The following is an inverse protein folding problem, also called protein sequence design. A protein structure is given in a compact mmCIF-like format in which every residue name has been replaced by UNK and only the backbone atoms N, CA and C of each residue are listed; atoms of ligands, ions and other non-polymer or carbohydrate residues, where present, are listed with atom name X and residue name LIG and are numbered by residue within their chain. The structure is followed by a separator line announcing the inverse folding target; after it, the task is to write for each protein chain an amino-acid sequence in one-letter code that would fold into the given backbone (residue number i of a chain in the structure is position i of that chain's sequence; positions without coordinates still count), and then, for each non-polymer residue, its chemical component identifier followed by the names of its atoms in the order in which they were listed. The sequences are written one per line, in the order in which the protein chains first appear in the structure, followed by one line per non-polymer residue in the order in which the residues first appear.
data_IF_442598721823
#
_entry.id   IF_442598721823
#
_cell.length_a   1.000
_cell.length_b   1.000
_cell.length_c   1.000
_cell.angle_alpha   90.00
_cell.angle_beta   90.00
_cell.angle_gamma   90.00
#
_symmetry.space_group_name_H-M   'P 1'
#
loop_
_entity.id
_entity.type
_entity.pdbx_description
1 polymer ?
#
# COMPACT_ATOMS: atom_id res chain seq x y z
N UNK A 1 -5.91 20.98 -10.20
CA UNK A 1 -4.70 20.24 -10.32
C UNK A 1 -4.43 18.98 -9.78
N UNK A 2 -4.70 19.31 -8.35
CA UNK A 2 -4.28 17.81 -7.34
C UNK A 2 -5.47 16.49 -8.08
N UNK A 3 -6.85 16.87 -7.80
CA UNK A 3 -8.04 15.85 -8.34
C UNK A 3 -7.45 14.87 -9.78
N UNK A 4 -6.72 15.83 -10.99
CA UNK A 4 -6.43 15.19 -11.67
C UNK A 4 -5.61 14.15 -11.08
N UNK A 5 -4.15 14.45 -10.50
CA UNK A 5 -3.37 13.90 -9.85
C UNK A 5 -3.40 12.58 -9.54
N UNK A 6 -5.04 12.54 -8.67
CA UNK A 6 -5.19 11.61 -8.27
C UNK A 6 -6.16 10.73 -9.33
N UNK A 7 -6.45 11.52 -9.99
CA UNK A 7 -6.95 10.45 -10.86
C UNK A 7 -6.25 9.75 -12.31
N UNK A 8 -4.89 10.09 -12.23
CA UNK A 8 -3.82 9.49 -13.13
C UNK A 8 -3.64 8.70 -12.14
N UNK A 9 -3.16 8.39 -11.13
CA UNK A 9 -2.23 8.15 -9.90
C UNK A 9 -3.57 6.75 -9.73
N UNK A 10 -4.48 7.03 -9.90
CA UNK A 10 -5.84 5.66 -9.32
C UNK A 10 -5.36 4.88 -11.25
N UNK A 11 -5.60 5.72 -11.45
CA UNK A 11 -5.36 4.78 -13.35
C UNK A 11 -4.36 3.68 -13.41
N UNK A 12 -2.72 4.51 -12.83
CA UNK A 12 -1.63 3.47 -12.57
C UNK A 12 -1.72 2.81 -11.52
N UNK A 13 -2.61 2.82 -10.46
CA UNK A 13 -3.03 2.05 -9.61
C UNK A 13 -3.77 0.94 -9.68
N UNK A 14 -4.52 0.88 -10.95
CA UNK A 14 -5.42 0.03 -11.36
C UNK A 14 -4.38 -0.95 -12.59
N UNK A 15 -3.91 -0.37 -12.72
CA UNK A 15 -2.66 -0.98 -14.31
C UNK A 15 -1.59 -1.86 -13.53
N UNK A 16 -1.25 -1.64 -12.18
CA UNK A 16 -0.32 -2.09 -11.12
C UNK A 16 -1.37 -3.68 -10.67
N UNK A 17 -2.33 -3.37 -10.08
CA UNK A 17 -3.16 -4.38 -9.15
C UNK A 17 -3.41 -5.50 -10.90
N UNK A 18 -3.46 -4.95 -11.82
CA UNK A 18 -3.80 -5.84 -12.70
C UNK A 18 -2.66 -6.79 -13.09
N UNK A 19 -1.39 -6.23 -13.08
CA UNK A 19 0.04 -6.40 -13.45
C UNK A 19 -0.29 -7.68 -12.05
N UNK A 20 -0.23 -7.20 -10.92
CA UNK A 20 0.00 -8.06 -9.58
C UNK A 20 -0.66 -9.45 -9.77
N UNK A 21 -1.78 -9.39 -10.06
CA UNK A 21 -3.02 -10.37 -10.36
C UNK A 21 -2.81 -11.33 -11.59
N UNK A 22 -2.03 -10.84 -12.27
CA UNK A 22 -1.63 -11.30 -13.63
C UNK A 22 -0.11 -12.60 -13.22
N UNK A 23 0.86 -11.73 -12.56
CA UNK A 23 2.32 -12.09 -12.07
C UNK A 23 1.71 -13.07 -11.22
N UNK A 24 1.37 -12.86 -10.01
CA UNK A 24 1.06 -13.30 -8.74
C UNK A 24 -0.13 -14.13 -8.53
N UNK A 25 -0.66 -14.12 -8.69
CA UNK A 25 -2.35 -14.36 -8.96
C UNK A 25 -3.27 -14.05 -7.76
N UNK A 26 -2.91 -12.85 -6.90
CA UNK A 26 -3.33 -12.38 -6.35
C UNK A 26 -3.17 -10.57 -5.75
N UNK A 27 -3.35 -9.67 -5.38
CA UNK A 27 -3.42 -8.35 -5.49
C UNK A 27 -3.37 -8.02 -4.00
N UNK A 28 -2.15 -6.67 -3.62
CA UNK A 28 -2.06 -6.40 -2.33
C UNK A 28 -1.68 -5.13 -2.47
N UNK A 29 -2.23 -4.27 -1.42
CA UNK A 29 -2.05 -2.60 -1.33
C UNK A 29 -1.41 -1.76 -1.87
N UNK A 30 -1.57 -1.00 -2.80
CA UNK A 30 -0.81 0.21 -3.14
C UNK A 30 -1.25 1.29 -2.61
N UNK A 31 0.26 2.21 -1.84
CA UNK A 31 -0.60 3.48 -1.87
C UNK A 31 -0.07 4.63 -2.85
N UNK A 32 -0.68 5.55 -2.16
CA UNK A 32 -0.43 6.82 -3.23
C UNK A 32 -0.18 8.23 -2.45
N UNK A 33 0.80 8.91 -2.32
CA UNK A 33 0.73 9.72 -1.60
C UNK A 33 1.96 10.83 -1.88
N UNK A 34 2.21 11.42 -0.89
CA UNK A 34 3.82 12.40 -0.66
C UNK A 34 4.71 12.34 0.28
N UNK A 35 5.27 12.66 0.10
CA UNK A 35 6.66 13.06 1.57
C UNK A 35 5.91 14.36 2.24
N UNK A 36 5.60 14.28 3.84
CA UNK A 36 5.41 15.29 4.33
C UNK A 36 6.94 16.64 4.32
N UNK A 37 8.07 15.91 3.94
CA UNK A 37 9.40 16.83 3.39
C UNK A 37 10.04 16.46 2.36
N UNK A 38 9.43 17.17 1.28
CA UNK A 38 10.15 16.59 -0.47
C UNK A 38 11.23 16.25 -0.15
N UNK A 39 11.73 15.57 -0.66
CA UNK A 39 13.48 15.60 -1.29
C UNK A 39 14.12 15.88 -2.64
N UNK A 40 12.90 16.35 -3.56
CA UNK A 40 13.04 17.45 -4.85
C UNK A 40 12.36 18.38 -4.49
N UNK A 41 12.80 19.53 -5.32
CA UNK A 41 11.45 20.69 -5.42
C UNK A 41 10.49 20.56 -6.04
N UNK A 42 10.48 19.84 -7.15
CA UNK A 42 9.15 19.72 -7.44
C UNK A 42 8.16 18.61 -6.90
N UNK A 43 6.40 18.77 -7.00
CA UNK A 43 5.52 18.41 -6.70
C UNK A 43 5.99 16.86 -6.85
N UNK A 44 6.21 16.11 -6.50
CA UNK A 44 5.86 14.67 -7.14
C UNK A 44 4.82 13.53 -6.31
N UNK A 45 4.08 12.96 -6.65
CA UNK A 45 3.73 11.56 -6.13
C UNK A 45 4.11 10.61 -5.61
N UNK A 46 3.92 9.40 -5.18
CA UNK A 46 4.54 8.39 -5.59
C UNK A 46 3.33 7.38 -5.03
N UNK A 47 3.54 6.49 -5.79
CA UNK A 47 2.34 5.42 -6.13
C UNK A 47 3.55 4.24 -6.51
N UNK A 48 3.17 3.18 -4.70
CA UNK A 48 4.59 2.59 -4.39
C UNK A 48 3.43 0.85 -3.71
N UNK A 49 3.98 0.01 -4.17
CA UNK A 49 3.32 -1.39 -3.52
C UNK A 49 3.37 -1.87 -2.06
N UNK A 50 3.08 -1.92 -1.09
CA UNK A 50 3.04 -1.82 0.33
C UNK A 50 4.20 -2.62 0.87
N UNK A 51 4.40 -4.11 -0.07
CA UNK A 51 5.48 -5.17 0.09
C UNK A 51 6.77 -4.24 0.82
N UNK A 52 7.31 -3.18 0.36
CA UNK A 52 8.47 -2.78 0.50
C UNK A 52 9.50 -3.39 0.68
N UNK A 53 9.66 -4.62 -0.44
CA UNK A 53 10.52 -5.75 -0.42
C UNK A 53 11.44 -4.81 -1.71
N UNK A 54 12.38 -4.47 -1.44
CA UNK A 54 13.25 -3.58 -2.36
C UNK A 54 14.83 -4.44 -2.02
N UNK A 55 15.40 -4.07 -3.37
CA UNK A 55 17.27 -4.25 -2.90
C UNK A 55 17.81 -3.38 -2.97
N UNK A 56 16.85 -1.68 -3.24
CA UNK A 56 17.23 -0.33 -3.01
C UNK A 56 16.61 -0.10 -1.98
N UNK A 57 15.97 -0.53 -0.97
CA UNK A 57 15.99 -0.27 0.39
C UNK A 57 16.72 -0.42 1.50
N UNK A 58 17.18 0.36 1.48
CA UNK A 58 18.99 1.02 1.70
C UNK A 58 19.00 0.97 3.66
N UNK A 59 18.63 2.29 3.98
CA UNK A 59 18.49 2.87 4.99
C UNK A 59 17.44 3.60 5.70
N UNK A 60 17.49 3.37 7.05
CA UNK A 60 16.09 3.85 7.99
C UNK A 60 15.22 4.76 7.22
N UNK A 61 16.31 6.12 6.81
CA UNK A 61 15.47 7.02 6.18
C UNK A 61 14.61 6.32 4.71
N UNK A 62 14.79 5.66 3.54
CA UNK A 62 14.29 4.64 2.80
C UNK A 62 12.96 4.38 3.43
N UNK A 63 13.01 3.55 4.64
CA UNK A 63 12.14 3.01 5.17
C UNK A 63 10.82 3.25 6.10
N UNK A 64 11.30 4.44 6.52
CA UNK A 64 10.08 5.00 7.57
C UNK A 64 9.81 6.46 6.48
N UNK A 65 10.21 6.77 5.50
CA UNK A 65 9.54 7.65 4.66
C UNK A 65 8.89 7.23 3.75
N UNK A 66 8.09 6.04 3.74
CA UNK A 66 7.24 5.00 3.14
C UNK A 66 6.20 4.70 4.01
N UNK A 67 6.61 4.57 5.69
CA UNK A 67 5.88 3.75 6.33
C UNK A 67 4.51 4.70 6.93
N UNK A 68 3.27 3.60 6.67
CA UNK A 68 2.36 4.50 6.18
C UNK A 68 1.45 5.03 7.57
N UNK A 69 2.11 4.21 8.69
CA UNK A 69 1.34 5.10 10.25
C UNK A 69 2.04 5.72 10.77
N UNK A 70 3.63 6.19 9.78
CA UNK A 70 4.62 7.66 10.89
C UNK A 70 4.35 9.06 10.36
N UNK A 71 3.23 9.33 9.85
CA UNK A 71 2.83 10.60 9.06
C UNK A 71 4.26 10.84 8.52
N UNK A 72 5.32 10.30 7.92
CA UNK A 72 6.07 10.95 6.91
C UNK A 72 5.16 10.91 5.24
N UNK A 73 4.95 9.82 5.59
CA UNK A 73 4.30 9.35 4.35
C UNK A 73 2.71 10.03 4.02
N UNK A 74 2.52 10.88 3.43
CA UNK A 74 0.80 11.91 3.53
C UNK A 74 0.10 11.37 2.39
N UNK A 75 -0.94 10.43 2.84
CA UNK A 75 -1.87 9.73 1.61
C UNK A 75 -2.42 10.53 1.30
N UNK A 76 -2.85 10.38 -0.12
CA UNK A 76 -2.65 11.55 -1.02
C UNK A 76 -4.81 11.91 -0.84
N UNK A 77 -5.71 10.71 -0.02
CA UNK A 77 -6.70 10.75 0.17
C UNK A 77 -6.92 11.66 1.81
N UNK A 78 -6.05 11.76 2.59
CA UNK A 78 -5.87 12.37 3.44
C UNK A 78 -5.76 13.88 2.89
N UNK A 79 -4.90 14.30 2.22
CA UNK A 79 -4.22 15.40 1.53
C UNK A 79 -5.75 16.52 1.05
N UNK A 80 -6.21 15.36 0.05
CA UNK A 80 -7.59 15.66 -0.44
C UNK A 80 -8.34 16.37 0.71
N UNK A 81 -8.74 15.57 1.53
CA UNK A 81 -9.85 15.93 2.39
C UNK A 81 -9.27 17.52 3.26
N UNK A 82 -7.95 17.92 3.16
CA UNK A 82 -7.75 19.09 4.08
C UNK A 82 -8.39 19.89 2.93
N UNK A 83 -8.44 20.11 1.55
CA UNK A 83 -9.36 20.82 1.14
C UNK A 83 -11.10 21.20 1.30
N UNK A 84 -10.98 20.08 1.41
CA UNK A 84 -12.78 19.75 1.74
C UNK A 84 -13.12 20.03 3.50
N UNK A 85 -11.91 20.52 3.79
CA UNK A 85 -12.80 20.97 5.84
C UNK A 85 -12.80 22.80 5.91
N UNK A 86 -12.67 22.72 7.09
CA UNK A 86 -12.32 24.06 7.28
C UNK A 86 -11.38 25.05 6.77
N UNK A 87 -11.27 26.04 6.68
CA UNK A 87 -10.25 27.05 6.11
C UNK A 87 -9.23 26.84 7.02
N UNK A 88 -9.45 26.99 8.69
CA UNK A 88 -8.19 27.28 9.81
C UNK A 88 -7.42 26.07 9.57
N UNK A 89 -8.48 24.69 9.16
CA UNK A 89 -7.52 23.25 9.48
C UNK A 89 -6.62 22.78 8.00
N UNK A 90 -6.71 23.69 7.29
CA UNK A 90 -6.25 23.81 5.92
C UNK A 90 -4.90 24.44 6.36
N UNK A 91 -5.25 26.05 7.13
CA UNK A 91 -3.85 26.23 7.26
C UNK A 91 -2.99 25.89 8.38
N UNK A 92 -3.67 25.23 8.89
CA UNK A 92 -3.18 24.37 10.03
C UNK A 92 -2.22 23.25 9.18
N UNK A 93 -2.87 22.18 8.39
CA UNK A 93 -2.23 21.05 7.55
C UNK A 93 -1.25 21.58 6.99
N UNK A 94 -1.82 22.39 5.86
CA UNK A 94 -0.62 22.61 5.04
C UNK A 94 0.46 23.44 5.51
N UNK A 95 0.80 23.43 6.70
CA UNK A 95 1.63 24.31 7.46
C UNK A 95 2.82 22.90 7.54
N UNK A 96 3.36 22.48 6.93
CA UNK A 96 4.35 21.40 6.70
C UNK A 96 5.95 21.81 6.52
N UNK A 97 6.16 21.62 8.09
CA UNK A 97 7.70 22.09 8.60
C UNK A 97 8.51 20.96 8.66
N UNK A 98 9.24 21.22 7.84
CA UNK A 98 10.43 20.15 7.52
C UNK A 98 10.99 19.76 8.10
N UNK A 99 11.81 20.53 9.48
CA UNK A 99 12.23 20.23 10.44
C UNK A 99 11.74 18.94 11.37
N UNK A 100 10.39 18.97 11.36
CA UNK A 100 9.43 18.58 12.47
C UNK A 100 9.39 16.76 11.52
N UNK A 101 9.32 17.27 10.32
CA UNK A 101 9.22 15.57 9.72
C UNK A 101 10.33 14.86 9.42
N UNK A 102 11.52 15.48 9.19
CA UNK A 102 12.70 15.06 8.97
C UNK A 102 13.01 14.42 11.01
N UNK A 103 12.16 14.28 11.64
CA UNK A 103 12.44 13.81 12.98
C UNK A 103 12.05 12.46 12.74
N UNK A 104 10.79 12.46 12.65
CA UNK A 104 10.34 10.88 12.03
C UNK A 104 10.66 10.15 11.44
N UNK A 105 12.00 10.25 10.71
CA UNK A 105 13.01 9.64 9.83
C UNK A 105 13.82 8.83 10.72
N UNK A 106 13.70 9.24 11.68
CA UNK A 106 14.78 8.49 12.62
C UNK A 106 14.66 7.94 14.27
N UNK A 107 12.69 8.12 14.02
CA UNK A 107 12.72 6.91 14.40
C UNK A 107 12.71 5.63 14.49
N UNK A 108 12.55 4.08 15.88
CA UNK A 108 12.29 2.99 15.75
C UNK A 108 11.88 2.28 14.25
N UNK A 109 12.61 1.40 13.60
CA UNK A 109 12.05 0.54 13.09
C UNK A 109 11.25 -0.61 12.96
N UNK A 110 10.08 0.05 12.79
CA UNK A 110 8.91 -0.91 13.09
C UNK A 110 8.14 -1.28 12.12
N UNK A 111 7.84 -2.69 11.71
CA UNK A 111 7.00 -3.12 10.99
C UNK A 111 5.73 -2.82 10.68
N UNK A 112 5.62 -2.18 9.23
CA UNK A 112 4.24 -1.49 9.07
C UNK A 112 3.13 -2.21 8.99
N UNK A 113 2.57 -3.70 9.12
CA UNK A 113 2.39 -4.84 8.93
C UNK A 113 1.73 -5.41 10.46
N UNK A 114 2.53 -5.99 10.89
CA UNK A 114 2.54 -6.60 12.45
C UNK A 114 3.10 -5.79 13.13
N UNK A 115 3.96 -4.57 13.78
CA UNK A 115 4.20 -3.45 14.68
C UNK A 115 5.40 -3.95 15.40
N UNK A 116 6.01 -5.28 14.57
CA UNK A 116 7.58 -5.96 15.14
C UNK A 116 8.68 -4.71 15.27
N UNK A 117 9.37 -4.36 16.19
CA UNK A 117 10.17 -3.74 16.43
C UNK A 117 11.16 -4.19 15.56
N UNK A 118 12.48 -3.95 14.70
CA UNK A 118 13.56 -3.88 13.90
C UNK A 118 14.67 -3.62 14.10
N UNK A 119 15.99 -4.52 14.16
CA UNK A 119 17.21 -3.89 14.87
C UNK A 119 17.77 -3.23 13.75
N UNK A 120 18.08 -3.95 12.35
CA UNK A 120 18.15 -3.05 11.39
C UNK A 120 17.57 -3.32 10.23
N UNK A 121 17.92 -2.60 8.68
CA UNK A 121 17.56 -2.82 7.81
C UNK A 121 17.76 -4.50 7.28
N UNK A 122 19.18 -5.00 7.13
CA UNK A 122 18.83 -6.27 6.38
C UNK A 122 17.55 -6.99 7.17
N UNK A 123 17.43 -7.26 8.72
CA UNK A 123 16.37 -7.59 9.87
C UNK A 123 14.96 -7.73 9.63
N UNK A 124 15.09 -6.16 8.94
CA UNK A 124 13.70 -5.65 8.25
C UNK A 124 13.70 -5.95 7.09
N UNK A 125 14.30 -6.24 6.20
CA UNK A 125 14.00 -6.97 4.65
C UNK A 125 13.67 -8.22 4.88
N UNK A 126 14.45 -9.12 5.93
CA UNK A 126 14.40 -10.41 5.74
C UNK A 126 12.94 -10.41 5.99
N UNK A 127 12.24 -9.54 7.32
CA UNK A 127 10.72 -9.67 8.09
C UNK A 127 9.70 -9.31 7.10
N UNK A 128 10.04 -8.30 6.13
CA UNK A 128 9.19 -7.75 5.10
C UNK A 128 8.68 -8.90 3.87
N UNK A 129 9.71 -9.54 3.36
CA UNK A 129 10.16 -10.93 2.71
C UNK A 129 8.94 -11.72 3.14
N UNK A 130 9.54 -12.42 4.28
CA UNK A 130 8.42 -13.55 5.15
C UNK A 130 6.98 -12.96 5.61
N UNK A 131 6.39 -11.64 5.82
CA UNK A 131 5.59 -11.50 5.49
C UNK A 131 4.47 -11.64 4.07
N UNK A 132 5.30 -10.69 3.20
CA UNK A 132 4.80 -11.26 1.72
C UNK A 132 4.57 -12.70 1.38
N UNK A 133 5.66 -13.36 1.95
CA UNK A 133 5.43 -14.75 1.50
C UNK A 133 4.33 -15.93 2.11
N UNK A 134 3.98 -15.17 3.36
CA UNK A 134 2.56 -15.67 4.21
C UNK A 134 1.49 -15.06 3.52
N UNK A 135 1.64 -13.40 3.42
CA UNK A 135 0.11 -13.14 2.32
C UNK A 135 -0.16 -13.88 1.19
N UNK A 136 0.88 -14.37 0.72
CA UNK A 136 0.98 -15.03 -1.11
C UNK A 136 0.37 -16.03 -0.82
N UNK A 137 0.84 -16.81 0.37
CA UNK A 137 0.51 -18.00 0.63
C UNK A 137 -1.17 -17.84 0.97
N UNK A 138 -1.51 -17.12 1.86
CA UNK A 138 -2.91 -17.08 2.20
C UNK A 138 -3.76 -16.91 0.98
N UNK A 139 -3.64 -16.07 0.29
CA UNK A 139 -4.57 -15.63 -1.10
C UNK A 139 -4.88 -16.20 -2.42
N UNK A 140 -3.33 -17.11 -2.17
CA UNK A 140 -3.13 -18.24 -2.60
C UNK A 140 -4.04 -19.58 -2.71
N UNK A 141 -4.61 -19.99 -1.21
CA UNK A 141 -5.04 -20.80 -0.66
C UNK A 141 -6.66 -20.52 -0.45
N UNK A 142 -6.58 -19.11 -0.43
CA UNK A 142 -7.96 -18.52 -0.53
C UNK A 142 -8.65 -18.34 -1.98
N UNK A 143 -8.07 -17.90 -2.83
CA UNK A 143 -8.46 -18.52 -4.15
C UNK A 143 -8.81 -19.94 -4.93
N UNK A 144 -8.07 -20.43 -4.45
CA UNK A 144 -8.49 -22.02 -4.66
C UNK A 144 -9.64 -22.37 -4.05
N UNK A 145 -9.57 -22.36 -2.69
CA UNK A 145 -10.90 -22.49 -1.66
C UNK A 145 -11.93 -21.68 -2.69
N UNK A 146 -12.16 -20.56 -3.04
CA UNK A 146 -13.04 -19.93 -4.04
C UNK A 146 -13.48 -20.77 -5.04
N UNK A 147 -12.64 -21.13 -6.13
CA UNK A 147 -12.33 -21.82 -7.44
C UNK A 147 -13.30 -23.42 -6.85
N UNK A 148 -13.01 -23.59 -5.99
CA UNK A 148 -13.62 -25.22 -5.70
C UNK A 148 -15.01 -24.97 -5.54
N UNK A 149 -15.35 -24.18 -4.33
CA UNK A 149 -16.59 -23.72 -4.31
C UNK A 149 -17.83 -23.28 -5.42
N UNK A 150 -17.18 -22.67 -6.44
CA UNK A 150 -17.98 -22.46 -7.86
C UNK A 150 -17.79 -23.28 -8.36
N UNK A 151 -16.85 -24.19 -8.63
CA UNK A 151 -16.87 -25.35 -9.55
C UNK A 151 -18.20 -26.36 -8.95
N UNK A 152 -18.24 -26.69 -7.58
CA UNK A 152 -18.89 -27.40 -6.68
C UNK A 152 -20.60 -27.09 -7.36
N UNK A 153 -20.96 -25.70 -7.08
CA UNK A 153 -21.74 -24.85 -7.56
C UNK A 153 -22.49 -24.95 -8.59
N UNK A 154 -21.19 -24.82 -9.79
CA UNK A 154 -22.09 -25.21 -11.03
C UNK A 154 -22.26 -26.69 -11.56
N UNK A 155 -21.34 -27.74 -11.05
CA UNK A 155 -21.91 -29.10 -11.08
C UNK A 155 -22.73 -29.65 -10.28
N UNK A 156 -23.51 -29.42 -8.85
CA UNK A 156 -24.94 -28.93 -8.18
C UNK A 156 -26.00 -28.83 -9.39
N UNK A 157 -25.84 -27.16 -9.80
CA UNK A 157 -26.83 -26.69 -10.86
C UNK A 157 -26.87 -27.60 -11.77
N UNK A 158 -25.99 -28.08 -12.57
CA UNK A 158 -26.08 -28.74 -13.91
C UNK A 158 -27.05 -29.86 -13.75
N UNK A 159 -26.45 -31.07 -12.57
CA UNK A 159 -26.76 -32.29 -12.32
C UNK A 159 -28.40 -31.58 -11.51
N UNK A 160 -28.69 -30.90 -11.63
CA UNK A 160 -30.52 -30.31 -10.87
C UNK A 160 -31.49 -30.11 -12.16
N UNK A 161 -30.52 -29.23 -13.19
CA UNK A 161 -30.98 -29.13 -14.90
C UNK A 161 -31.77 -30.20 -15.75
N UNK A 162 -30.66 -31.43 -15.33
CA UNK A 162 -30.86 -32.60 -16.00
C UNK A 162 -31.33 -33.63 -14.99
N UNK A 163 -32.05 -33.28 -13.62
CA UNK A 163 -33.01 -34.70 -13.24
C UNK A 163 -34.69 -33.70 -13.33
N UNK A 164 -34.67 -32.17 -13.92
CA UNK A 164 -35.89 -31.89 -14.12
C UNK A 164 -36.40 -31.63 -15.69
N UNK A 165 -35.83 -32.54 -16.43
CA UNK A 165 -35.92 -33.34 -17.75
C UNK A 165 -36.39 -34.32 -17.71
#
# INVERSE_FOLDING_TARGET
MINALHEDANKVKQEIEQEMQKRYGFIWPVWIGFHGAPSMHHLHLHVISSDLCSERLKNKKHYNSFHPKLGFFLHIDDVLSWFDAAPSYYDEMSKLDTHAYEKLLKEDLICWNCEAPMKNIPTLKSHLQEEWDKLAKREKARAERKRKLCNDEAEHADKKSKSDT
#
